data_IF_835269964755
#
_entry.id   IF_835269964755
#
_cell.length_a   1.000
_cell.length_b   1.000
_cell.length_c   1.000
_cell.angle_alpha   90.00
_cell.angle_beta   90.00
_cell.angle_gamma   90.00
#
_symmetry.space_group_name_H-M   'P 1'
#
loop_
_entity.id
_entity.type
_entity.pdbx_description
1 polymer ?
#
# COMPACT_ATOMS: atom_id res chain seq x y z
N UNK A 1 -26.05 -1.23 -6.58
CA UNK A 1 -26.54 -0.51 -5.25
C UNK A 1 -25.94 -1.35 -3.86
N UNK A 2 -26.55 -3.13 -3.77
CA UNK A 2 -25.56 -3.35 -2.57
C UNK A 2 -24.18 -3.21 -2.81
N UNK A 3 -23.69 -4.22 -3.76
CA UNK A 3 -22.42 -4.68 -4.26
C UNK A 3 -21.26 -3.35 -3.54
N UNK A 4 -21.71 -2.17 -4.19
CA UNK A 4 -21.09 -1.00 -4.04
C UNK A 4 -20.95 -0.59 -2.72
N UNK A 5 -22.08 -0.79 -1.88
CA UNK A 5 -22.27 -0.25 -0.28
C UNK A 5 -21.13 -1.58 0.43
N UNK A 6 -21.20 -2.63 0.27
CA UNK A 6 -20.32 -3.71 0.52
C UNK A 6 -18.67 -3.43 0.30
N UNK A 7 -18.40 -3.00 -0.96
CA UNK A 7 -16.80 -2.56 -1.28
C UNK A 7 -16.64 -1.27 -0.58
N UNK A 8 -17.65 -0.54 -0.63
CA UNK A 8 -17.14 0.60 0.52
C UNK A 8 -17.02 0.23 2.53
N UNK A 9 -17.64 -0.47 2.02
CA UNK A 9 -17.41 -1.21 3.72
C UNK A 9 -16.25 -1.95 4.10
N UNK A 10 -15.65 -2.40 3.27
CA UNK A 10 -15.02 -3.38 3.06
C UNK A 10 -13.52 -2.58 2.92
N UNK A 11 -13.91 -1.43 2.07
CA UNK A 11 -12.35 -0.34 1.80
C UNK A 11 -12.08 0.65 3.27
N UNK A 12 -13.59 1.03 3.62
CA UNK A 12 -13.37 1.68 4.84
C UNK A 12 -12.83 0.63 6.43
N UNK A 13 -13.50 -0.54 6.41
CA UNK A 13 -12.76 -1.38 7.19
C UNK A 13 -11.32 -1.39 7.20
N UNK A 14 -10.64 -1.70 5.90
CA UNK A 14 -9.67 -1.76 5.37
C UNK A 14 -8.26 -1.03 5.95
N UNK A 15 -9.06 0.43 5.28
CA UNK A 15 -8.42 1.59 5.94
C UNK A 15 -8.65 2.08 7.05
N UNK A 16 -8.97 1.35 8.04
CA UNK A 16 -9.08 1.67 9.58
C UNK A 16 -8.29 0.52 10.03
N UNK A 17 -7.77 -0.29 9.53
CA UNK A 17 -7.37 -1.51 10.11
C UNK A 17 -5.48 -1.58 9.84
N UNK A 18 -5.51 -0.64 8.61
CA UNK A 18 -3.80 -0.88 8.11
C UNK A 18 -3.62 1.16 8.85
N UNK A 19 -4.62 1.57 8.02
CA UNK A 19 -4.43 3.41 8.82
C UNK A 19 -4.04 3.62 10.05
N UNK A 20 -4.64 2.98 11.16
CA UNK A 20 -4.80 2.97 12.67
C UNK A 20 -3.18 2.67 13.00
N UNK A 21 -2.61 1.30 12.71
CA UNK A 21 -0.73 1.04 13.04
C UNK A 21 0.16 1.74 11.40
N UNK A 22 -0.65 2.26 10.63
CA UNK A 22 0.58 3.32 10.26
C UNK A 22 0.76 4.63 10.99
N UNK A 23 -0.27 5.23 11.34
CA UNK A 23 -0.06 6.43 12.35
C UNK A 23 0.50 6.03 13.67
N UNK A 24 0.36 5.36 14.33
CA UNK A 24 1.00 4.92 15.64
C UNK A 24 2.71 4.73 15.19
N UNK A 25 2.72 3.29 14.10
CA UNK A 25 3.86 3.08 13.79
C UNK A 25 4.64 4.91 13.19
N UNK A 26 4.32 5.61 12.41
CA UNK A 26 4.68 6.72 12.73
C UNK A 26 4.97 7.46 13.52
N UNK A 27 4.41 7.74 14.06
CA UNK A 27 4.56 8.16 15.38
C UNK A 27 6.20 7.84 15.99
N UNK A 28 6.06 6.65 16.02
CA UNK A 28 6.86 5.49 16.72
C UNK A 28 8.20 6.36 15.39
N UNK A 29 8.19 6.26 14.27
CA UNK A 29 9.30 6.39 13.49
C UNK A 29 9.73 7.90 13.73
N UNK A 30 8.89 8.87 13.72
CA UNK A 30 9.36 10.48 14.44
C UNK A 30 10.16 10.39 15.52
N UNK A 31 9.72 9.92 16.46
CA UNK A 31 10.41 9.82 18.11
C UNK A 31 11.78 9.41 17.88
N UNK A 32 11.78 7.99 16.85
CA UNK A 32 13.06 7.57 16.63
C UNK A 32 14.35 8.42 16.42
N UNK A 33 13.60 9.11 15.12
CA UNK A 33 14.27 10.09 14.15
C UNK A 33 14.59 11.62 14.67
N UNK A 34 13.76 11.63 15.87
CA UNK A 34 14.34 12.84 16.94
C UNK A 34 16.14 12.52 17.89
N UNK A 35 15.62 11.27 18.54
CA UNK A 35 16.83 10.67 18.99
C UNK A 35 17.73 9.92 18.82
N UNK A 36 18.00 9.50 17.46
CA UNK A 36 18.94 8.29 16.87
C UNK A 36 18.33 8.19 15.17
N UNK A 37 18.58 9.35 14.82
CA UNK A 37 18.11 9.03 12.86
C UNK A 37 19.02 8.37 12.14
N UNK A 38 20.07 7.68 12.92
CA UNK A 38 21.31 6.73 12.08
C UNK A 38 20.85 5.25 12.76
N UNK A 39 20.39 5.21 13.26
CA UNK A 39 19.78 3.88 13.99
C UNK A 39 19.28 2.63 13.79
N UNK A 40 19.86 1.91 13.32
CA UNK A 40 19.28 0.29 13.01
C UNK A 40 17.89 0.29 13.13
N UNK A 41 17.04 0.81 14.60
CA UNK A 41 15.88 0.89 15.40
C UNK A 41 14.99 1.47 13.80
N UNK A 42 15.42 2.57 13.76
CA UNK A 42 14.89 3.47 12.75
C UNK A 42 14.61 3.01 10.90
N UNK A 43 16.06 2.08 10.80
CA UNK A 43 15.36 1.22 9.48
C UNK A 43 14.53 0.12 9.71
N UNK A 44 14.60 -0.53 10.72
CA UNK A 44 13.27 -1.33 11.31
C UNK A 44 11.65 -1.17 11.31
N UNK A 45 12.07 0.30 11.91
CA UNK A 45 10.77 1.24 11.71
C UNK A 45 10.15 1.28 10.90
N UNK A 46 11.08 1.50 9.63
CA UNK A 46 10.70 2.02 8.36
C UNK A 46 10.31 0.48 7.60
N UNK A 47 11.11 -0.19 7.88
CA UNK A 47 10.72 -1.13 6.98
C UNK A 47 9.13 -2.30 7.34
N UNK A 48 9.49 -2.08 8.70
CA UNK A 48 7.77 -2.24 9.42
C UNK A 48 6.64 -1.58 9.02
N UNK A 49 6.98 -0.55 8.37
CA UNK A 49 5.87 0.92 7.54
C UNK A 49 5.20 0.43 6.34
N UNK A 50 6.79 -0.43 5.68
CA UNK A 50 6.53 -0.25 4.28
C UNK A 50 5.76 -1.91 4.16
N UNK A 51 5.97 -2.89 4.81
CA UNK A 51 5.68 -3.95 5.07
C UNK A 51 3.77 -4.04 5.45
N UNK A 52 3.34 -2.96 6.52
CA UNK A 52 2.43 -2.67 6.32
C UNK A 52 1.57 -1.98 5.31
N UNK A 53 1.82 -1.18 4.55
CA UNK A 53 1.63 -0.59 3.49
C UNK A 53 1.56 -1.41 2.39
N UNK A 54 2.24 -2.18 2.01
CA UNK A 54 2.01 -3.31 1.22
C UNK A 54 0.87 -4.63 1.17
N UNK A 55 0.50 -4.86 2.48
CA UNK A 55 -0.41 -5.68 3.05
C UNK A 55 -1.79 -4.62 2.77
N UNK A 56 -1.49 -3.60 2.78
CA UNK A 56 -2.86 -2.69 2.84
C UNK A 56 -3.29 -2.78 1.44
N UNK A 57 -2.31 -1.98 0.43
CA UNK A 57 -2.33 -1.82 -1.36
C UNK A 57 -2.87 -3.61 -1.19
N UNK A 58 -1.99 -4.77 -0.93
CA UNK A 58 -2.57 -6.23 -1.77
C UNK A 58 -3.94 -6.58 -0.93
N UNK A 59 -4.27 -5.81 0.03
CA UNK A 59 -5.80 -6.05 0.60
C UNK A 59 -7.14 -5.56 -0.17
N UNK A 60 -6.37 -4.02 -0.82
CA UNK A 60 -7.78 -3.65 -1.37
C UNK A 60 -7.50 -3.94 -2.86
N UNK A 61 -6.26 -4.86 -3.54
CA UNK A 61 -6.17 -5.34 -4.55
C UNK A 61 -7.69 -6.96 -4.41
N UNK A 62 -7.64 -7.43 -3.62
CA UNK A 62 -8.38 -8.55 -3.02
C UNK A 62 -9.85 -7.93 -2.88
N UNK A 63 -9.84 -7.02 -2.21
CA UNK A 63 -11.42 -6.22 -2.64
C UNK A 63 -11.70 -5.99 -3.80
N UNK A 64 -11.17 -5.24 -4.60
CA UNK A 64 -11.80 -5.00 -6.12
C UNK A 64 -11.87 -6.54 -6.68
N UNK A 65 -10.62 -7.11 -6.69
CA UNK A 65 -11.04 -8.51 -7.83
C UNK A 65 -12.19 -9.36 -7.03
N UNK A 66 -12.42 -9.45 -5.73
CA UNK A 66 -13.35 -9.90 -5.51
C UNK A 66 -15.40 -9.61 -5.63
N UNK A 67 -14.94 -7.76 -5.83
CA UNK A 67 -16.33 -7.06 -6.03
C UNK A 67 -16.62 -6.52 -7.00
N UNK A 68 -15.26 -5.81 -8.14
CA UNK A 68 -15.66 -5.59 -9.05
C UNK A 68 -15.17 -6.15 -10.10
N UNK A 69 -15.90 -6.57 -11.19
CA UNK A 69 -15.95 -7.69 -12.90
C UNK A 69 -14.73 -7.22 -13.49
N UNK A 70 -13.53 -6.29 -12.95
CA UNK A 70 -12.42 -5.48 -13.42
C UNK A 70 -11.42 -6.63 -14.34
N UNK A 71 -11.10 -6.32 -15.23
CA UNK A 71 -10.24 -7.22 -16.32
C UNK A 71 -9.15 -6.82 -16.85
N UNK A 72 -7.78 -6.82 -16.03
CA UNK A 72 -7.25 -6.21 -16.35
C UNK A 72 -6.20 -6.76 -17.99
N UNK A 73 -6.22 -5.75 -18.99
CA UNK A 73 -6.08 -6.39 -19.79
C UNK A 73 -3.97 -4.81 -19.74
N UNK A 74 -3.18 -5.78 -19.95
CA UNK A 74 -1.86 -5.53 -19.52
C UNK A 74 -0.62 -5.94 -20.56
N UNK A 75 0.15 -5.00 -21.49
CA UNK A 75 0.72 -5.14 -21.97
C UNK A 75 2.52 -4.57 -22.26
N UNK A 76 3.16 -4.74 -22.85
CA UNK A 76 4.50 -4.33 -22.90
C UNK A 76 5.10 -4.56 -21.33
N UNK A 77 4.78 -5.03 -20.81
CA UNK A 77 5.92 -5.20 -19.44
C UNK A 77 6.95 -6.46 -20.10
N UNK A 78 8.38 -5.78 -19.99
CA UNK A 78 9.36 -6.47 -20.33
C UNK A 78 9.76 -7.53 -19.12
N UNK A 79 10.02 -8.73 -20.05
CA UNK A 79 10.20 -10.11 -19.64
C UNK A 79 11.92 -10.17 -18.06
N UNK A 80 12.14 -9.14 -17.82
CA UNK A 80 13.19 -9.41 -16.89
C UNK A 80 12.45 -8.03 -16.21
N UNK A 81 11.41 -7.95 -15.32
CA UNK A 81 10.91 -7.27 -14.03
C UNK A 81 11.97 -8.14 -12.96
N UNK A 82 12.63 -7.67 -12.31
CA UNK A 82 13.17 -7.81 -11.28
C UNK A 82 13.19 -7.28 -9.51
N UNK A 83 12.26 -7.65 -8.81
CA UNK A 83 12.29 -7.13 -7.39
C UNK A 83 13.48 -6.37 -6.70
N UNK A 84 14.71 -7.15 -6.84
CA UNK A 84 15.88 -6.95 -6.60
C UNK A 84 16.60 -5.23 -7.28
N UNK A 85 15.95 -5.04 -8.14
CA UNK A 85 16.46 -3.92 -9.15
C UNK A 85 15.07 -2.17 -8.78
N UNK A 86 15.89 -1.47 -8.72
CA UNK A 86 15.13 0.07 -9.05
C UNK A 86 14.51 0.76 -10.24
N UNK A 87 13.42 0.62 -10.47
CA UNK A 87 12.52 1.68 -11.45
C UNK A 87 11.73 2.68 -11.24
N UNK A 88 12.30 3.71 -12.74
CA UNK A 88 11.24 4.71 -12.54
C UNK A 88 9.83 4.14 -13.21
N UNK A 89 8.79 4.56 -12.91
CA UNK A 89 7.40 4.24 -13.56
C UNK A 89 7.23 5.28 -12.97
N UNK A 90 6.15 5.57 -14.46
CA UNK A 90 5.69 6.83 -14.69
C UNK A 90 4.16 6.65 -15.34
N UNK A 91 3.65 7.22 -15.07
CA UNK A 91 2.37 6.62 -15.31
C UNK A 91 0.92 8.26 -15.12
N UNK A 92 -0.08 8.04 -16.09
CA UNK A 92 -1.10 8.93 -15.72
C UNK A 92 -1.68 8.85 -14.32
N UNK A 93 -1.89 10.10 -13.40
CA UNK A 93 -2.51 10.44 -12.54
C UNK A 93 -4.72 10.45 -13.11
N UNK A 94 -5.14 9.27 -12.57
CA UNK A 94 -6.68 9.61 -13.41
C UNK A 94 -7.63 8.55 -12.46
N UNK A 95 -7.00 8.19 -11.23
CA UNK A 95 -7.79 7.77 -10.62
C UNK A 95 -7.36 7.09 -9.03
N UNK A 96 -8.29 7.20 -8.70
CA UNK A 96 -8.07 7.39 -6.64
C UNK A 96 -7.23 5.92 -6.18
N UNK A 97 -7.41 4.62 -7.06
CA UNK A 97 -6.72 3.93 -6.83
C UNK A 97 -5.58 3.45 -7.76
N UNK A 98 -4.58 4.68 -8.21
CA UNK A 98 -3.76 4.62 -8.69
C UNK A 98 -2.49 4.13 -8.53
N UNK A 99 -2.79 4.29 -7.06
CA UNK A 99 -0.97 4.03 -5.96
C UNK A 99 -2.16 2.66 -4.60
#
# INVERSE_FOLDING_TARGET
MLRAVVTFLLLLFNLILFGTPVVIVGIVKFAVHMTAPRSRLRTRVILLLSSIAEQWVGMNDRIFDWMLPTRWDICGIPDEISPERHYLIISNHVSWVDI
#
